data_IF_269109409883
#
_entry.id   IF_269109409883
#
_cell.length_a   1.000
_cell.length_b   1.000
_cell.length_c   1.000
_cell.angle_alpha   90.00
_cell.angle_beta   90.00
_cell.angle_gamma   90.00
#
_symmetry.space_group_name_H-M   'P 1'
#
loop_
_entity.id
_entity.type
_entity.pdbx_description
1 polymer ?
#
# COMPACT_ATOMS: atom_id res chain seq x y z
N UNK A 1 -29.69 17.17 -5.03
CA UNK A 1 -30.29 17.67 -6.00
C UNK A 1 -29.26 16.64 -7.28
N UNK A 2 -29.66 16.21 -8.50
CA UNK A 2 -31.81 15.53 -8.86
C UNK A 2 -31.03 14.53 -9.24
N UNK A 3 -31.87 13.68 -9.78
CA UNK A 3 -33.12 12.72 -10.17
C UNK A 3 -33.53 11.20 -9.69
N UNK A 4 -34.33 11.35 -8.99
CA UNK A 4 -35.89 10.65 -9.66
C UNK A 4 -36.01 10.94 -10.09
N UNK A 5 -35.99 9.92 -11.29
CA UNK A 5 -37.66 9.96 -12.63
C UNK A 5 -37.34 8.96 -13.54
N UNK A 6 -38.00 8.14 -13.52
CA UNK A 6 -38.95 6.89 -14.89
C UNK A 6 -38.59 5.87 -14.47
N UNK A 7 -39.97 5.40 -13.40
CA UNK A 7 -40.80 4.56 -13.74
C UNK A 7 -41.66 4.79 -13.92
N UNK A 8 -42.17 4.58 -15.19
CA UNK A 8 -43.65 4.61 -15.66
C UNK A 8 -43.90 4.09 -17.35
N UNK A 9 -43.84 2.84 -17.42
CA UNK A 9 -44.82 2.84 -18.63
C UNK A 9 -44.84 1.07 -19.05
N UNK A 10 -45.52 0.49 -18.45
CA UNK A 10 -45.73 -0.85 -19.47
C UNK A 10 -46.39 -1.16 -20.05
N UNK A 11 -46.40 -1.21 -21.68
CA UNK A 11 -47.93 -1.26 -22.67
C UNK A 11 -47.00 -1.24 -23.68
N UNK A 12 -46.14 -2.12 -24.59
CA UNK A 12 -46.62 -2.48 -25.89
C UNK A 12 -45.23 -3.68 -26.03
N UNK A 13 -46.38 -4.87 -26.59
CA UNK A 13 -45.53 -6.41 -27.08
C UNK A 13 -44.89 -6.01 -28.35
N UNK A 14 -42.98 -5.74 -28.26
CA UNK A 14 -42.19 -5.71 -29.13
C UNK A 14 -41.01 -6.13 -27.95
N UNK A 15 -40.46 -7.44 -28.20
CA UNK A 15 -39.22 -7.70 -27.38
C UNK A 15 -38.16 -6.76 -27.34
N UNK A 16 -37.85 -5.96 -26.42
CA UNK A 16 -36.94 -5.35 -25.26
C UNK A 16 -35.78 -5.47 -26.17
N UNK A 17 -34.81 -4.69 -26.93
CA UNK A 17 -33.07 -4.85 -26.79
C UNK A 17 -32.74 -4.92 -25.37
N UNK A 18 -31.66 -5.98 -24.66
CA UNK A 18 -31.29 -6.01 -23.87
C UNK A 18 -30.70 -4.56 -23.32
N UNK A 19 -30.98 -4.20 -22.19
CA UNK A 19 -30.63 -2.63 -21.63
C UNK A 19 -29.23 -3.11 -21.34
N UNK A 20 -28.38 -2.00 -21.34
CA UNK A 20 -27.00 -1.74 -21.21
C UNK A 20 -26.92 -2.44 -19.64
N UNK A 21 -26.00 -3.15 -19.35
CA UNK A 21 -26.28 -3.65 -17.60
C UNK A 21 -24.48 -3.01 -17.15
N UNK A 22 -25.46 -2.20 -16.38
CA UNK A 22 -24.42 -1.04 -15.62
C UNK A 22 -23.53 -1.63 -14.80
N UNK A 23 -22.82 -2.75 -14.85
CA UNK A 23 -21.98 -3.21 -14.31
C UNK A 23 -20.84 -2.53 -14.59
N UNK A 24 -20.80 -2.33 -15.45
CA UNK A 24 -19.40 -1.75 -16.31
C UNK A 24 -18.86 -0.13 -15.61
N UNK A 25 -19.87 0.59 -15.06
CA UNK A 25 -19.38 2.10 -14.69
C UNK A 25 -19.01 1.68 -12.88
N UNK A 26 -19.49 0.57 -12.25
CA UNK A 26 -19.57 0.09 -10.59
C UNK A 26 -17.90 -0.51 -10.87
N UNK A 27 -17.55 -1.04 -12.27
CA UNK A 27 -16.14 -1.59 -11.85
C UNK A 27 -14.93 -1.18 -12.03
N UNK A 28 -15.19 0.15 -12.91
CA UNK A 28 -13.95 0.96 -13.03
C UNK A 28 -13.96 1.81 -11.68
N UNK A 29 -14.69 2.18 -11.16
CA UNK A 29 -14.44 2.76 -9.62
C UNK A 29 -13.53 1.97 -8.85
N UNK A 30 -14.03 0.48 -8.92
CA UNK A 30 -13.28 -0.38 -7.74
C UNK A 30 -11.80 -0.12 -8.49
N UNK A 31 -12.07 -0.82 -10.32
CA UNK A 31 -10.16 -1.17 -9.99
C UNK A 31 -9.43 0.19 -10.31
N UNK A 32 -9.94 1.50 -10.46
CA UNK A 32 -9.12 3.06 -10.15
C UNK A 32 -8.80 2.91 -8.44
N UNK A 33 -10.00 2.36 -7.26
CA UNK A 33 -9.30 2.61 -6.15
C UNK A 33 -8.55 1.46 -5.77
N UNK A 34 -8.17 0.53 -6.41
CA UNK A 34 -7.12 -0.37 -6.44
C UNK A 34 -5.93 -0.20 -6.72
N UNK A 35 -5.90 0.23 -8.28
CA UNK A 35 -4.46 1.12 -8.47
C UNK A 35 -4.04 2.00 -7.37
N UNK A 36 -4.92 2.97 -7.05
CA UNK A 36 -4.24 3.97 -6.24
C UNK A 36 -3.77 3.34 -4.93
N UNK A 37 -4.24 2.46 -4.28
CA UNK A 37 -3.94 1.90 -3.02
C UNK A 37 -2.93 0.95 -3.06
N UNK A 38 -2.61 0.46 -4.46
CA UNK A 38 -1.23 -0.03 -4.49
C UNK A 38 0.43 0.46 -4.97
N UNK A 39 -0.19 2.39 -5.56
CA UNK A 39 0.76 2.99 -5.69
C UNK A 39 1.14 4.20 -4.56
N UNK A 40 -0.34 4.11 -3.52
CA UNK A 40 0.52 4.33 -2.23
C UNK A 40 0.77 3.42 -1.19
N UNK A 41 0.46 2.11 -1.17
CA UNK A 41 1.23 1.43 -0.91
C UNK A 41 3.34 1.04 -1.18
N UNK A 42 3.63 1.21 -2.57
CA UNK A 42 4.54 1.38 -3.31
C UNK A 42 5.06 1.96 -2.66
N UNK A 43 4.42 3.64 -2.50
CA UNK A 43 5.43 4.64 -2.43
C UNK A 43 5.82 4.29 -0.56
N UNK A 44 4.78 4.41 0.52
CA UNK A 44 5.08 3.78 1.74
C UNK A 44 6.02 2.91 2.00
N UNK A 45 5.90 2.53 1.47
CA UNK A 45 7.60 1.06 1.20
C UNK A 45 8.80 1.54 1.08
N UNK A 46 8.57 2.06 0.04
CA UNK A 46 10.25 3.22 -0.71
C UNK A 46 10.48 4.12 0.29
N UNK A 47 9.62 5.01 0.86
CA UNK A 47 9.90 5.77 2.17
C UNK A 47 10.16 5.21 3.13
N UNK A 48 9.74 4.27 3.67
CA UNK A 48 10.44 3.51 5.21
C UNK A 48 11.97 2.54 4.58
N UNK A 49 11.62 2.29 3.51
CA UNK A 49 13.01 1.77 2.84
C UNK A 49 14.36 3.02 3.44
N UNK A 50 14.25 3.89 2.22
CA UNK A 50 15.10 5.07 2.13
C UNK A 50 15.24 5.45 3.74
N UNK A 51 14.25 5.59 4.57
CA UNK A 51 14.87 6.22 5.93
C UNK A 51 14.81 5.08 6.80
N UNK A 52 14.88 3.42 6.50
CA UNK A 52 15.99 2.55 7.41
C UNK A 52 17.28 2.80 6.69
N UNK A 53 17.39 3.14 5.26
CA UNK A 53 19.11 3.17 5.01
C UNK A 53 19.74 4.14 5.83
N UNK A 54 18.69 5.29 5.93
CA UNK A 54 19.17 6.71 6.86
C UNK A 54 20.01 5.98 8.14
N UNK A 55 18.56 5.70 8.69
CA UNK A 55 19.38 5.06 9.84
C UNK A 55 20.07 4.43 10.47
N UNK A 56 20.44 3.37 9.66
CA UNK A 56 21.53 2.12 9.36
C UNK A 56 22.84 2.87 9.11
N UNK A 57 23.15 4.07 8.39
CA UNK A 57 24.23 4.64 8.42
C UNK A 57 24.29 5.14 8.93
N UNK A 58 23.10 6.31 10.34
CA UNK A 58 23.89 6.84 11.10
C UNK A 58 24.13 6.18 12.44
N UNK A 59 23.13 4.47 13.15
CA UNK A 59 23.79 3.62 13.43
C UNK A 59 25.10 3.55 13.29
N UNK A 60 25.29 3.25 11.97
CA UNK A 60 27.27 2.82 12.17
C UNK A 60 28.22 3.62 11.91
N UNK A 61 27.69 5.01 11.91
CA UNK A 61 27.90 6.49 11.96
C UNK A 61 28.83 6.12 13.36
N UNK A 62 27.62 6.39 14.62
CA UNK A 62 27.58 6.58 16.01
C UNK A 62 28.53 5.22 16.13
N UNK A 63 28.28 4.64 15.82
CA UNK A 63 29.14 3.06 16.54
C UNK A 63 30.50 3.26 15.98
N UNK A 64 31.36 3.97 14.90
CA UNK A 64 32.41 4.38 14.71
C UNK A 64 33.05 5.34 15.79
N UNK A 65 31.84 6.57 16.23
CA UNK A 65 32.32 7.49 16.81
C UNK A 65 32.41 6.81 18.45
N UNK A 66 31.65 5.88 19.04
CA UNK A 66 31.82 5.42 20.15
C UNK A 66 33.54 4.42 20.16
N UNK A 67 33.97 3.47 19.05
CA UNK A 67 35.33 3.04 19.06
C UNK A 67 35.90 3.91 18.83
N UNK A 68 36.01 5.03 18.36
CA UNK A 68 36.99 6.15 18.37
C UNK A 68 37.34 6.72 19.75
N UNK A 69 36.86 6.48 20.44
CA UNK A 69 36.58 7.58 22.25
C UNK A 69 37.63 7.25 22.89
N UNK A 70 38.60 7.93 23.56
CA UNK A 70 39.43 7.30 24.65
C UNK A 70 38.79 6.72 25.71
N UNK A 71 39.36 5.84 26.30
CA UNK A 71 38.71 4.78 27.80
C UNK A 71 38.72 5.87 28.84
N UNK A 72 39.41 6.62 29.32
CA UNK A 72 39.49 8.08 30.17
C UNK A 72 38.62 8.36 30.12
N UNK A 73 37.95 8.68 29.03
CA UNK A 73 36.25 9.66 28.63
C UNK A 73 35.57 9.15 29.00
N UNK A 74 35.24 8.64 30.10
CA UNK A 74 34.19 7.44 30.84
C UNK A 74 32.84 8.24 30.20
N UNK A 75 32.58 9.22 30.73
CA UNK A 75 31.01 10.02 30.25
C UNK A 75 30.96 10.57 29.12
N UNK A 76 31.80 10.48 28.00
CA UNK A 76 31.92 10.75 26.77
C UNK A 76 31.50 9.05 26.02
N UNK A 77 32.04 7.95 26.61
CA UNK A 77 31.51 6.99 26.04
C UNK A 77 30.30 6.92 26.33
N UNK A 78 29.91 6.53 27.60
CA UNK A 78 28.40 6.30 27.93
C UNK A 78 27.41 7.31 27.17
N UNK A 79 27.67 8.53 27.15
CA UNK A 79 26.30 9.45 25.66
C UNK A 79 26.69 8.66 24.70
N UNK A 80 27.66 8.60 24.06
CA UNK A 80 27.88 8.11 22.81
C UNK A 80 27.28 6.43 22.55
N UNK A 81 27.51 5.71 23.35
CA UNK A 81 26.80 4.40 23.80
C UNK A 81 25.37 4.96 23.63
N UNK A 82 24.83 5.59 24.88
CA UNK A 82 23.93 5.73 24.08
C UNK A 82 23.00 6.38 23.31
N UNK A 83 23.53 7.31 22.55
CA UNK A 83 23.06 7.85 21.22
C UNK A 83 23.46 7.17 20.14
N UNK A 84 24.28 5.53 20.57
CA UNK A 84 24.14 4.71 19.39
C UNK A 84 23.49 3.58 19.61
N UNK A 85 22.93 3.52 20.81
CA UNK A 85 21.33 2.53 21.12
C UNK A 85 20.25 3.16 20.14
N UNK A 86 19.95 4.48 20.88
CA UNK A 86 19.04 5.24 20.02
C UNK A 86 18.98 4.86 18.67
N UNK A 87 20.16 4.95 18.12
CA UNK A 87 19.67 4.52 16.42
C UNK A 87 19.57 3.30 16.37
N UNK A 88 19.80 2.75 17.02
CA UNK A 88 20.02 1.21 16.46
C UNK A 88 18.26 1.24 16.82
N UNK A 89 17.80 1.50 18.08
CA UNK A 89 16.48 0.85 18.53
C UNK A 89 15.27 1.84 17.08
N UNK A 90 15.98 3.06 16.65
CA UNK A 90 15.52 3.81 15.25
C UNK A 90 15.60 2.95 14.47
N UNK A 91 16.44 2.39 13.59
CA UNK A 91 17.13 1.83 12.51
C UNK A 91 15.77 0.49 13.07
N UNK A 92 15.75 -0.57 14.19
CA UNK A 92 14.94 -1.67 14.26
C UNK A 92 13.54 -1.39 13.95
N UNK A 93 12.77 -0.49 14.55
CA UNK A 93 11.47 0.69 14.35
C UNK A 93 11.27 0.28 12.64
N UNK A 94 11.85 0.88 11.89
CA UNK A 94 12.12 1.02 10.66
C UNK A 94 11.54 -0.43 9.89
N UNK A 95 12.96 -1.38 10.23
CA UNK A 95 12.61 -2.69 10.05
C UNK A 95 11.40 -3.64 10.48
N UNK A 96 10.95 -3.32 11.33
CA UNK A 96 9.82 -3.82 12.11
C UNK A 96 8.54 -2.94 11.29
N UNK A 97 8.57 -2.19 10.97
CA UNK A 97 7.36 -1.27 10.17
C UNK A 97 7.31 -1.57 8.77
N UNK A 98 8.39 -1.95 7.87
CA UNK A 98 8.78 -2.26 6.66
C UNK A 98 8.21 -3.87 6.58
N UNK A 99 8.71 -4.75 7.72
CA UNK A 99 8.15 -6.45 7.78
C UNK A 99 6.80 -6.46 7.99
N UNK A 100 6.22 -5.56 8.81
CA UNK A 100 4.53 -5.28 8.62
C UNK A 100 3.77 -4.91 7.33
N UNK A 101 4.23 -3.46 6.55
CA UNK A 101 4.07 -3.47 5.32
C UNK A 101 4.25 -5.05 4.11
N UNK A 102 5.26 -5.81 4.65
CA UNK A 102 5.70 -6.93 3.81
C UNK A 102 4.43 -8.29 3.94
N UNK A 103 4.18 -8.25 5.44
CA UNK A 103 3.59 -9.38 5.38
C UNK A 103 2.29 -8.90 5.22
N UNK A 104 1.61 -7.27 5.13
CA UNK A 104 0.52 -7.35 5.11
C UNK A 104 -0.58 -8.16 3.19
N UNK A 105 -1.11 -8.74 3.35
CA UNK A 105 -1.41 -9.27 2.05
C UNK A 105 -2.04 -8.07 1.40
N UNK A 106 -0.57 -8.33 -0.18
CA UNK A 106 -0.60 -7.43 -0.98
C UNK A 106 -2.24 -7.75 -2.21
N UNK A 107 -3.39 -7.53 -1.52
CA UNK A 107 -4.64 -7.42 -1.97
C UNK A 107 -4.54 -8.91 -2.80
N UNK A 108 -4.57 -10.50 -2.41
CA UNK A 108 -5.17 -11.71 -3.12
C UNK A 108 -6.72 -11.47 -3.42
N UNK A 109 -6.27 -11.49 -5.15
CA UNK A 109 -7.80 -11.56 -5.37
C UNK A 109 -8.40 -12.86 -4.71
N UNK A 110 -9.94 -12.17 -3.94
CA UNK A 110 -10.70 -13.21 -3.21
C UNK A 110 -10.62 -14.07 -4.63
N UNK A 111 -11.11 -15.52 -4.23
CA UNK A 111 -11.13 -16.46 -5.07
C UNK A 111 -12.27 -16.23 -5.51
N UNK A 112 -13.40 -15.46 -5.10
CA UNK A 112 -14.36 -15.04 -6.07
C UNK A 112 -14.33 -13.94 -7.21
N UNK A 113 -13.46 -13.14 -7.31
CA UNK A 113 -12.91 -11.92 -8.23
C UNK A 113 -12.07 -13.04 -9.51
N UNK A 114 -11.28 -13.60 -8.30
CA UNK A 114 -10.49 -14.92 -9.67
C UNK A 114 -11.57 -15.07 -10.84
N UNK A 115 -12.31 -15.75 -10.39
CA UNK A 115 -13.63 -16.36 -10.89
C UNK A 115 -14.31 -15.65 -12.02
N UNK A 116 -14.60 -13.83 -11.56
CA UNK A 116 -15.12 -12.87 -12.23
C UNK A 116 -14.12 -12.50 -13.43
N UNK A 117 -12.72 -12.78 -13.18
CA UNK A 117 -12.01 -11.86 -14.39
C UNK A 117 -12.23 -12.16 -15.93
N UNK A 118 -12.54 -13.87 -15.99
CA UNK A 118 -12.77 -14.63 -17.52
C UNK A 118 -14.03 -13.75 -17.79
N UNK A 119 -14.61 -13.85 -17.24
CA UNK A 119 -16.85 -13.81 -17.28
C UNK A 119 -15.94 -12.11 -17.79
N UNK A 120 -16.06 -11.38 -16.99
CA UNK A 120 -15.65 -9.93 -17.23
C UNK A 120 -14.66 -9.23 -19.07
N UNK A 121 -13.60 -10.22 -19.53
CA UNK A 121 -12.59 -10.44 -20.39
C UNK A 121 -13.57 -10.93 -21.69
N UNK A 122 -14.43 -11.61 -21.43
CA UNK A 122 -15.59 -12.10 -22.66
C UNK A 122 -17.05 -11.57 -22.94
N UNK A 123 -16.92 -10.22 -21.94
CA UNK A 123 -17.90 -8.96 -22.09
C UNK A 123 -17.02 -7.42 -22.85
N UNK A 124 -15.79 -7.51 -22.83
CA UNK A 124 -15.01 -6.85 -23.09
C UNK A 124 -14.69 -7.15 -25.04
N UNK A 125 -14.92 -8.37 -25.13
CA UNK A 125 -14.62 -9.09 -26.53
C UNK A 125 -15.70 -8.91 -27.33
N UNK A 126 -16.92 -9.05 -27.10
CA UNK A 126 -18.10 -8.50 -27.51
C UNK A 126 -18.85 -7.34 -27.50
N UNK A 127 -18.12 -6.10 -26.99
CA UNK A 127 -18.46 -4.96 -27.34
C UNK A 127 -17.95 -4.36 -28.45
#
# INVERSE_FOLDING_TARGET
>A
MVALHASRLAACGLTAPSAPRWSSVSNYSVSKQRSTRRIENAEKRRQIELALEQARYEAALARRRYEAVDTNNRLVAAELERRWNERLLAARALEDERDTLAAAPQSSLSATERERLPALGADVERA
#
